data_IF_909213538573
#
_entry.id   IF_909213538573
#
_cell.length_a   1.000
_cell.length_b   1.000
_cell.length_c   1.000
_cell.angle_alpha   90.00
_cell.angle_beta   90.00
_cell.angle_gamma   90.00
#
_symmetry.space_group_name_H-M   'P 1'
#
loop_
_entity.id
_entity.type
_entity.pdbx_description
1 polymer ?
#
# COMPACT_ATOMS: atom_id res chain seq x y z
N UNK A 1 13.02 19.18 1.23
CA UNK A 1 11.87 18.31 1.37
C UNK A 1 10.29 19.47 1.37
N UNK A 2 9.75 18.63 0.41
CA UNK A 2 8.47 19.74 -0.34
C UNK A 2 6.94 18.42 -0.02
N UNK A 3 5.98 19.10 -0.24
CA UNK A 3 4.49 18.19 0.00
C UNK A 3 4.54 17.77 -1.15
N UNK A 4 4.31 15.99 -0.94
CA UNK A 4 3.85 14.85 -2.17
C UNK A 4 3.12 15.57 -3.06
N UNK A 5 2.32 16.24 -2.55
CA UNK A 5 0.73 16.92 -3.63
C UNK A 5 0.70 17.49 -3.91
N UNK A 6 1.10 19.07 -3.02
CA UNK A 6 1.13 20.49 -3.61
C UNK A 6 2.83 21.13 -4.03
N UNK A 7 3.73 20.27 -3.53
CA UNK A 7 4.84 20.68 -3.86
C UNK A 7 5.37 21.50 -3.31
N UNK A 8 4.85 22.13 -2.34
CA UNK A 8 5.06 23.48 -1.06
C UNK A 8 6.60 23.35 -1.03
N UNK A 9 7.31 23.64 -0.35
CA UNK A 9 8.54 23.71 0.47
C UNK A 9 7.84 23.52 2.26
N UNK A 10 8.60 22.65 3.05
CA UNK A 10 7.97 22.71 4.24
C UNK A 10 8.99 23.94 4.60
N UNK A 11 8.86 25.06 5.55
CA UNK A 11 9.21 25.41 6.56
C UNK A 11 8.62 25.99 7.81
N UNK A 12 8.46 26.96 8.67
CA UNK A 12 8.28 27.05 10.05
C UNK A 12 6.90 27.31 9.89
N UNK A 13 6.29 28.20 8.63
CA UNK A 13 5.03 28.00 8.38
C UNK A 13 4.34 27.16 7.77
N UNK A 14 5.00 25.68 7.15
CA UNK A 14 4.12 25.07 6.57
C UNK A 14 5.17 23.67 7.27
N UNK A 15 4.40 23.21 8.31
CA UNK A 15 4.79 21.82 9.21
C UNK A 15 4.89 21.13 8.13
N UNK A 16 5.56 19.76 8.09
CA UNK A 16 6.13 18.65 7.55
C UNK A 16 4.74 17.54 8.11
N UNK A 17 3.81 16.95 8.19
CA UNK A 17 2.54 16.51 8.50
C UNK A 17 2.51 15.11 7.63
N UNK A 18 3.18 13.65 7.81
CA UNK A 18 2.87 12.86 7.15
C UNK A 18 1.46 12.31 7.13
N UNK A 19 1.30 11.92 6.27
CA UNK A 19 -0.47 11.16 5.94
C UNK A 19 -0.39 9.52 6.55
N UNK A 20 -1.10 9.31 7.38
CA UNK A 20 -1.15 8.10 8.09
C UNK A 20 -2.02 7.17 6.82
N UNK A 21 -2.25 7.25 6.02
CA UNK A 21 -2.76 6.16 4.83
C UNK A 21 -1.88 6.08 3.88
N UNK A 22 -0.71 6.81 3.53
CA UNK A 22 0.24 6.43 3.07
C UNK A 22 1.65 6.65 3.09
N UNK A 23 1.97 7.28 4.34
CA UNK A 23 3.42 7.57 4.76
C UNK A 23 3.67 8.80 4.19
N UNK A 24 3.51 9.78 3.29
CA UNK A 24 4.09 10.40 2.41
C UNK A 24 3.90 11.91 3.49
N UNK A 25 5.43 12.80 3.35
CA UNK A 25 5.12 14.28 3.78
C UNK A 25 4.36 15.00 3.07
N UNK A 26 3.20 15.61 4.23
CA UNK A 26 2.14 16.39 2.99
C UNK A 26 1.82 17.45 4.20
N UNK A 27 1.72 18.73 3.48
CA UNK A 27 1.43 20.01 4.62
C UNK A 27 -0.36 20.03 5.06
N UNK A 28 -0.16 20.68 5.94
CA UNK A 28 -1.50 21.32 6.91
C UNK A 28 -2.62 21.02 5.48
N UNK A 29 -2.51 21.85 4.44
CA UNK A 29 -3.54 22.27 3.55
C UNK A 29 -3.73 21.03 2.45
N UNK A 30 -2.93 20.09 2.33
CA UNK A 30 -3.08 18.84 1.49
C UNK A 30 -3.19 17.82 2.84
N UNK A 31 -3.30 17.34 3.66
CA UNK A 31 -4.02 16.54 4.85
C UNK A 31 -5.46 17.36 5.29
N UNK A 32 -6.08 17.40 4.24
CA UNK A 32 -7.47 17.71 4.77
C UNK A 32 -8.79 17.07 5.32
N UNK A 33 -8.43 15.91 4.14
CA UNK A 33 -9.86 14.85 3.97
C UNK A 33 -9.94 13.91 5.55
N UNK A 34 -11.09 13.90 6.34
CA UNK A 34 -11.08 13.13 7.25
C UNK A 34 -11.31 11.74 6.74
N UNK A 35 -11.10 10.80 6.94
CA UNK A 35 -11.72 9.10 6.92
C UNK A 35 -11.46 8.68 7.99
N UNK A 36 -12.15 7.68 8.21
CA UNK A 36 -11.91 6.12 9.07
C UNK A 36 -10.87 5.70 8.61
N UNK A 37 -10.10 5.37 9.75
CA UNK A 37 -8.89 4.02 9.03
C UNK A 37 -8.84 2.94 9.79
N UNK A 38 -9.23 1.98 9.57
CA UNK A 38 -9.09 0.97 10.21
C UNK A 38 -8.18 0.56 11.09
N UNK A 39 -8.37 0.03 12.88
CA UNK A 39 -7.50 0.33 13.89
C UNK A 39 -7.07 1.53 14.22
N UNK A 40 -7.24 2.59 13.41
CA UNK A 40 -6.70 3.77 14.08
C UNK A 40 -7.68 5.04 14.47
N UNK A 41 -8.57 4.82 13.89
CA UNK A 41 -10.44 5.44 13.90
C UNK A 41 -9.81 6.76 13.03
N UNK A 42 -10.95 7.50 12.90
CA UNK A 42 -10.82 8.85 12.29
C UNK A 42 -9.99 9.56 12.11
N UNK A 43 -9.10 9.77 11.08
CA UNK A 43 -8.29 10.60 10.93
C UNK A 43 -8.01 11.71 9.73
N UNK A 44 -7.34 12.55 9.34
CA UNK A 44 -7.23 13.66 8.28
C UNK A 44 -6.01 12.53 7.43
N UNK A 45 -6.63 12.48 6.03
CA UNK A 45 -5.36 11.91 5.25
C UNK A 45 -5.16 12.99 3.69
N UNK A 46 -3.96 12.85 2.94
CA UNK A 46 -4.07 13.31 1.57
C UNK A 46 -5.33 13.19 0.76
N UNK A 47 -5.80 13.94 -0.25
CA UNK A 47 -6.79 13.58 -1.27
C UNK A 47 -6.32 12.01 -1.92
N UNK A 48 -4.94 11.91 -2.43
CA UNK A 48 -4.79 10.29 -3.01
C UNK A 48 -5.20 9.71 -2.22
N UNK A 49 -4.99 9.32 -0.88
CA UNK A 49 -6.08 7.96 -0.05
C UNK A 49 -7.47 8.45 0.22
N UNK A 50 -7.80 10.03 0.50
CA UNK A 50 -9.25 9.78 0.21
C UNK A 50 -9.83 9.21 -0.96
N UNK A 51 -9.18 9.76 -2.08
CA UNK A 51 -9.93 9.19 -3.25
C UNK A 51 -9.61 7.67 -3.79
N UNK A 52 -8.42 6.78 -3.53
CA UNK A 52 -7.93 5.82 -3.02
C UNK A 52 -9.50 4.80 -2.70
N UNK A 53 -9.48 5.70 -0.88
CA UNK A 53 -10.25 5.12 -0.59
C UNK A 53 -12.46 5.03 -0.77
N UNK A 54 -12.39 6.10 -1.09
CA UNK A 54 -13.67 6.21 -2.18
C UNK A 54 -14.12 5.38 -3.42
N UNK A 55 -12.95 4.86 -3.74
CA UNK A 55 -13.26 4.16 -5.15
C UNK A 55 -13.18 2.67 -4.41
N UNK A 56 -12.53 2.43 -3.09
CA UNK A 56 -12.57 1.08 -2.50
C UNK A 56 -14.39 1.04 -2.39
N UNK A 57 -14.69 1.65 -1.64
CA UNK A 57 -15.82 1.71 -0.89
C UNK A 57 -17.38 1.30 -2.16
N UNK A 58 -16.89 1.83 -3.59
CA UNK A 58 -18.20 1.86 -4.57
C UNK A 58 -18.01 0.62 -5.03
N UNK A 59 -16.41 -0.04 -4.94
CA UNK A 59 -16.77 -1.41 -5.69
C UNK A 59 -16.70 -2.51 -4.47
N UNK A 60 -17.98 -2.84 -3.98
CA UNK A 60 -18.30 -4.24 -3.11
C UNK A 60 -18.23 -5.33 -4.61
N UNK A 61 -17.20 -5.88 -3.97
CA UNK A 61 -18.03 -7.55 -3.81
C UNK A 61 -17.21 -7.98 -2.68
N UNK A 62 -18.20 -8.70 -1.50
CA UNK A 62 -18.25 -9.55 -0.61
C UNK A 62 -16.80 -10.28 -0.16
N UNK A 63 -16.67 -10.43 0.71
CA UNK A 63 -15.78 -11.61 1.62
C UNK A 63 -14.06 -11.35 1.79
N UNK A 64 -13.55 -10.59 2.93
CA UNK A 64 -12.57 -11.06 3.94
C UNK A 64 -10.76 -11.07 3.22
N UNK A 65 -10.23 -10.17 3.46
CA UNK A 65 -8.90 -10.25 3.57
C UNK A 65 -8.73 -9.06 3.39
N UNK A 66 -7.66 -8.15 4.25
CA UNK A 66 -6.79 -7.27 4.33
C UNK A 66 -5.21 -7.54 3.26
N UNK A 67 -5.12 -7.67 1.95
CA UNK A 67 -4.17 -8.44 1.58
C UNK A 67 -2.52 -6.96 2.02
N UNK A 68 -2.49 -7.23 2.96
CA UNK A 68 -0.53 -6.71 3.15
C UNK A 68 -0.27 -7.49 1.71
N UNK A 69 0.09 -6.68 0.82
CA UNK A 69 1.32 -7.11 0.05
C UNK A 69 2.41 -7.66 0.18
N UNK A 70 2.70 -9.12 1.29
CA UNK A 70 3.98 -9.98 1.30
C UNK A 70 3.45 -10.56 0.07
N UNK A 71 4.34 -10.80 -1.01
CA UNK A 71 4.96 -11.89 -1.69
C UNK A 71 5.55 -13.19 -0.86
N UNK A 72 4.47 -14.10 -0.30
CA UNK A 72 5.30 -14.76 0.12
C UNK A 72 4.59 -15.79 -0.90
N UNK A 73 5.35 -15.97 -1.95
CA UNK A 73 4.37 -17.10 -3.12
C UNK A 73 5.55 -18.70 -2.38
N UNK A 74 4.54 -19.40 -2.06
CA UNK A 74 4.98 -21.15 -1.66
C UNK A 74 5.43 -21.66 -3.04
N UNK A 75 6.66 -21.79 -3.16
CA UNK A 75 7.71 -22.07 -4.16
C UNK A 75 6.64 -23.83 -4.03
N UNK A 76 5.80 -24.28 -5.00
CA UNK A 76 5.10 -25.62 -4.92
C UNK A 76 6.59 -26.38 -5.51
N UNK A 77 6.84 -27.71 -4.78
CA UNK A 77 7.72 -28.60 -5.04
C UNK A 77 7.95 -29.17 -6.14
N UNK A 78 8.97 -28.69 -6.76
CA UNK A 78 9.28 -29.21 -8.02
C UNK A 78 9.71 -30.66 -8.49
N UNK A 79 8.61 -31.40 -8.68
CA UNK A 79 9.34 -32.78 -8.76
C UNK A 79 9.97 -33.26 -10.14
N UNK A 80 11.14 -33.30 -9.34
CA UNK A 80 12.38 -34.04 -10.57
C UNK A 80 12.71 -35.30 -10.36
N UNK A 81 11.45 -36.23 -11.18
CA UNK A 81 11.47 -37.40 -11.69
C UNK A 81 11.95 -37.07 -13.40
N UNK A 82 13.67 -36.66 -13.54
CA UNK A 82 14.13 -36.75 -14.70
C UNK A 82 15.24 -38.08 -14.71
N UNK A 83 13.93 -39.17 -15.62
CA UNK A 83 14.82 -40.00 -16.06
C UNK A 83 16.57 -40.13 -16.15
N UNK A 84 16.73 -41.03 -15.06
CA UNK A 84 18.58 -41.20 -15.08
C UNK A 84 18.53 -42.81 -15.93
N UNK A 85 17.80 -43.23 -16.84
CA UNK A 85 18.07 -44.38 -17.48
C UNK A 85 18.37 -44.62 -18.98
N UNK A 86 19.44 -43.75 -19.18
CA UNK A 86 20.72 -43.67 -20.58
C UNK A 86 21.92 -43.62 -19.76
N UNK A 87 22.41 -44.09 -19.04
CA UNK A 87 23.94 -44.31 -19.52
C UNK A 87 24.55 -45.61 -18.54
N UNK A 88 24.02 -46.62 -18.28
CA UNK A 88 24.73 -47.93 -17.53
C UNK A 88 24.70 -49.12 -18.49
N UNK A 89 24.91 -48.65 -19.80
CA UNK A 89 25.14 -49.74 -20.87
C UNK A 89 26.64 -49.20 -22.00
N UNK A 90 27.30 -49.15 -21.60
CA UNK A 90 28.27 -49.51 -22.45
C UNK A 90 29.99 -49.35 -21.85
#
# INVERSE_FOLDING_TARGET
MSCNTCQVKFSFFTKDIGCPGCGYSCCSKCLKYKCDIPNVGKKKVCGRCNNKLNKMNESSPTDDHPMLNTNKEPLAPIDVTMKYEILIFY
#
